data_IF_968640504996
#
_entry.id   IF_968640504996
#
_cell.length_a   1.000
_cell.length_b   1.000
_cell.length_c   1.000
_cell.angle_alpha   90.00
_cell.angle_beta   90.00
_cell.angle_gamma   90.00
#
_symmetry.space_group_name_H-M   'P 1'
#
loop_
_entity.id
_entity.type
_entity.pdbx_description
1 polymer ?
#
# COMPACT_ATOMS: atom_id res chain seq x y z
N UNK A 1 -34.88 -24.07 -13.63
CA UNK A 1 -33.75 -25.15 -13.60
C UNK A 1 -33.12 -24.05 -13.30
N UNK A 2 -32.37 -24.42 -12.00
CA UNK A 2 -31.15 -23.55 -11.32
C UNK A 2 -29.60 -24.28 -12.12
N UNK A 3 -29.24 -23.08 -13.12
CA UNK A 3 -27.62 -23.19 -13.16
C UNK A 3 -26.73 -22.59 -12.02
N UNK A 4 -26.45 -23.51 -11.63
CA UNK A 4 -24.64 -23.58 -10.66
C UNK A 4 -23.80 -23.05 -11.79
N UNK A 5 -23.53 -21.89 -11.84
CA UNK A 5 -22.13 -21.51 -12.54
C UNK A 5 -20.76 -21.61 -11.70
N UNK A 6 -20.44 -22.09 -11.28
CA UNK A 6 -19.02 -22.38 -11.14
C UNK A 6 -17.73 -21.82 -11.32
N UNK A 7 -17.29 -19.74 -11.09
CA UNK A 7 -16.55 -19.52 -11.86
C UNK A 7 -15.37 -19.49 -10.84
N UNK A 8 -14.06 -20.03 -11.71
CA UNK A 8 -12.74 -20.68 -10.94
C UNK A 8 -12.38 -19.15 -10.89
N UNK A 9 -11.72 -18.67 -9.96
CA UNK A 9 -10.64 -17.44 -9.57
C UNK A 9 -9.25 -17.74 -9.16
N UNK A 10 -8.17 -17.66 -10.34
CA UNK A 10 -7.00 -17.80 -10.15
C UNK A 10 -6.58 -17.06 -9.18
N UNK A 11 -5.07 -17.69 -8.35
CA UNK A 11 -4.50 -16.91 -7.79
C UNK A 11 -3.90 -15.29 -8.65
N UNK A 12 -3.90 -14.50 -7.23
CA UNK A 12 -3.33 -13.21 -8.34
C UNK A 12 -1.98 -13.30 -8.89
N UNK A 13 -1.52 -13.21 -10.01
CA UNK A 13 -0.23 -13.11 -10.68
C UNK A 13 0.36 -11.82 -10.16
N UNK A 14 1.96 -11.79 -10.01
CA UNK A 14 3.02 -10.58 -10.04
C UNK A 14 2.05 -9.28 -10.61
N UNK A 15 1.89 -9.15 -11.36
CA UNK A 15 1.52 -8.30 -12.79
C UNK A 15 0.42 -7.78 -12.25
N UNK A 16 -0.72 -8.47 -11.32
CA UNK A 16 -2.15 -8.08 -11.35
C UNK A 16 -2.22 -8.32 -9.62
N UNK A 17 -1.10 -8.39 -8.97
CA UNK A 17 -0.56 -7.73 -7.68
C UNK A 17 -0.04 -6.39 -7.28
N UNK A 18 0.75 -6.06 -8.73
CA UNK A 18 1.57 -4.62 -9.03
C UNK A 18 0.02 -3.58 -9.42
N UNK A 19 -0.59 -4.02 -10.33
CA UNK A 19 -1.86 -3.28 -10.44
C UNK A 19 -2.56 -2.94 -9.29
N UNK A 20 -3.05 -3.88 -8.53
CA UNK A 20 -3.78 -3.95 -7.39
C UNK A 20 -3.37 -2.62 -6.53
N UNK A 21 -1.48 -3.10 -5.95
CA UNK A 21 -1.34 -2.09 -5.43
C UNK A 21 -0.65 -0.85 -5.62
N UNK A 22 -0.74 -0.60 -7.03
CA UNK A 22 -1.01 0.98 -7.88
C UNK A 22 -2.02 1.61 -6.99
N UNK A 23 -3.49 0.67 -7.71
CA UNK A 23 -4.52 1.38 -7.80
C UNK A 23 -5.01 1.60 -6.22
N UNK A 24 -4.54 0.79 -5.12
CA UNK A 24 -5.04 1.17 -3.61
C UNK A 24 -3.95 2.26 -3.42
N UNK A 25 -3.09 2.15 -3.29
CA UNK A 25 -2.04 3.63 -2.98
C UNK A 25 -2.30 4.63 -3.75
N UNK A 26 -3.08 4.78 -4.92
CA UNK A 26 -3.25 6.11 -5.74
C UNK A 26 -4.26 6.27 -5.30
N UNK A 27 -5.08 5.94 -4.18
CA UNK A 27 -6.09 6.44 -3.56
C UNK A 27 -5.82 7.10 -2.44
N UNK A 28 -4.77 6.93 -2.19
CA UNK A 28 -4.39 7.71 -0.96
C UNK A 28 -3.57 8.97 -1.28
N UNK A 29 -3.67 10.60 -1.03
CA UNK A 29 -3.51 11.95 -1.60
C UNK A 29 -2.03 12.02 -0.87
N UNK A 30 -1.39 12.63 -2.25
CA UNK A 30 -0.32 12.41 -2.24
C UNK A 30 0.35 13.90 -1.27
N UNK A 31 1.39 14.05 -1.13
CA UNK A 31 1.70 15.21 0.17
C UNK A 31 2.01 16.09 -0.78
N UNK A 32 1.15 17.83 -0.45
CA UNK A 32 1.14 18.89 -1.37
C UNK A 32 2.45 19.30 -1.30
N UNK A 33 3.26 19.79 -2.10
CA UNK A 33 5.04 19.73 -2.53
C UNK A 33 4.81 21.86 -3.27
N UNK A 34 5.07 21.92 -2.23
CA UNK A 34 4.79 23.96 -2.87
C UNK A 34 6.84 23.95 -3.35
N UNK A 35 6.62 24.28 -4.51
CA UNK A 35 7.54 24.24 -5.65
C UNK A 35 8.64 25.11 -5.55
N UNK A 36 8.35 26.38 -4.15
CA UNK A 36 8.58 27.45 -4.53
C UNK A 36 9.73 27.54 -2.65
N UNK A 37 9.65 26.69 -1.95
CA UNK A 37 10.39 26.52 -0.51
C UNK A 37 10.73 25.27 0.01
N UNK A 38 10.43 24.22 -0.69
CA UNK A 38 10.56 23.04 0.08
C UNK A 38 10.26 22.39 1.23
N UNK A 39 9.14 23.23 2.02
CA UNK A 39 8.92 23.12 2.79
C UNK A 39 7.20 22.06 2.75
N UNK A 40 7.33 21.47 3.81
CA UNK A 40 6.12 20.22 3.55
C UNK A 40 5.31 20.78 4.34
N UNK A 41 4.15 20.94 3.74
CA UNK A 41 2.86 21.69 3.72
C UNK A 41 2.00 20.71 4.13
N UNK A 42 1.83 20.43 6.17
CA UNK A 42 0.67 21.03 6.35
C UNK A 42 1.30 21.68 8.25
N UNK A 43 0.86 22.77 8.29
CA UNK A 43 0.86 23.15 9.48
C UNK A 43 0.25 22.61 10.89
N UNK A 44 0.05 21.21 10.77
CA UNK A 44 -0.27 20.47 11.67
C UNK A 44 -0.09 18.69 11.37
N UNK A 45 0.87 18.62 12.40
CA UNK A 45 1.32 16.96 12.49
C UNK A 45 0.07 16.22 12.54
N UNK A 46 -1.06 16.38 12.71
CA UNK A 46 -2.40 15.56 12.50
C UNK A 46 -2.34 15.39 11.03
N UNK A 47 -2.23 16.27 10.20
CA UNK A 47 -2.77 16.25 9.01
C UNK A 47 -1.67 15.28 8.30
N UNK A 48 -0.46 15.43 8.10
CA UNK A 48 0.82 14.56 7.68
C UNK A 48 0.52 13.46 7.37
N UNK A 49 0.01 12.39 8.31
CA UNK A 49 0.04 10.85 8.19
C UNK A 49 -1.76 10.68 7.76
N UNK A 50 -2.10 11.82 6.96
CA UNK A 50 -3.46 11.64 5.91
C UNK A 50 -2.50 11.13 4.45
N UNK A 51 -1.06 11.83 4.31
CA UNK A 51 -0.83 11.55 2.95
C UNK A 51 0.09 10.67 2.78
N UNK A 52 0.44 10.37 1.44
CA UNK A 52 1.48 9.55 1.33
C UNK A 52 3.05 10.22 0.39
N UNK A 53 3.94 9.69 0.72
CA UNK A 53 5.68 9.98 -0.35
C UNK A 53 5.02 9.21 -1.53
N UNK A 54 5.97 9.99 -2.45
CA UNK A 54 5.83 9.71 -3.73
C UNK A 54 6.84 8.54 -3.89
N UNK A 55 5.92 6.98 -4.76
CA UNK A 55 6.26 5.60 -4.93
C UNK A 55 6.47 5.57 -6.13
N UNK A 56 7.92 5.02 -6.83
CA UNK A 56 8.05 4.85 -7.83
C UNK A 56 7.71 3.66 -8.32
N UNK A 57 7.42 3.23 -9.87
CA UNK A 57 6.43 1.74 -10.61
C UNK A 57 7.87 1.06 -9.74
N UNK A 58 9.19 0.97 -9.74
CA UNK A 58 9.92 -0.09 -9.58
C UNK A 58 9.83 -0.63 -7.69
N UNK A 59 8.86 0.46 -7.10
CA UNK A 59 8.38 -0.13 -5.66
C UNK A 59 7.55 -1.02 -5.47
N UNK A 60 6.40 -0.95 -6.29
CA UNK A 60 5.29 -1.74 -6.38
C UNK A 60 5.37 -2.92 -7.39
N UNK A 61 6.36 -3.08 -8.26
CA UNK A 61 7.07 -4.62 -8.65
C UNK A 61 8.05 -5.46 -7.35
N UNK A 62 8.54 -4.34 -6.61
CA UNK A 62 9.23 -4.85 -5.16
C UNK A 62 8.51 -5.56 -4.64
N UNK A 63 7.54 -4.54 -4.62
CA UNK A 63 6.54 -5.31 -3.50
C UNK A 63 5.82 -6.75 -3.99
N UNK A 64 5.39 -6.54 -5.06
CA UNK A 64 4.38 -7.56 -5.43
C UNK A 64 5.33 -8.99 -6.08
N UNK A 65 6.73 -8.67 -6.33
CA UNK A 65 7.08 -9.54 -6.04
C UNK A 65 8.00 -10.54 -4.94
N UNK A 66 8.35 -9.31 -4.01
CA UNK A 66 8.72 -9.75 -2.83
C UNK A 66 7.62 -10.64 -1.65
N UNK A 67 6.48 -10.29 -2.10
CA UNK A 67 5.23 -11.01 -1.09
C UNK A 67 4.05 -11.19 -2.24
N UNK A 68 3.48 -13.11 -1.71
CA UNK A 68 2.98 -13.35 -2.48
C UNK A 68 1.50 -13.22 -1.74
N UNK A 69 0.95 -12.14 -1.62
CA UNK A 69 0.27 -11.64 -1.01
C UNK A 69 -1.67 -11.65 -1.78
N UNK A 70 -2.58 -12.30 -1.36
CA UNK A 70 -3.87 -12.11 -2.24
C UNK A 70 -4.48 -10.45 -1.70
N UNK A 71 -5.51 -10.64 -2.79
CA UNK A 71 -6.05 -8.75 -2.52
C UNK A 71 -6.57 -8.39 -1.21
N UNK A 72 -6.81 -9.22 -0.59
CA UNK A 72 -7.45 -8.83 0.93
C UNK A 72 -6.35 -8.56 1.81
N UNK A 73 -4.86 -9.42 1.89
CA UNK A 73 -4.16 -8.74 2.38
C UNK A 73 -3.31 -7.89 1.76
N UNK A 74 -3.42 -7.79 0.53
CA UNK A 74 -2.85 -6.00 0.15
C UNK A 74 -3.59 -5.15 0.80
N UNK A 75 -4.97 -5.39 0.55
CA UNK A 75 -5.56 -4.04 1.08
C UNK A 75 -5.49 -3.98 2.85
N UNK A 76 -5.44 -4.93 3.45
CA UNK A 76 -5.26 -5.14 4.66
C UNK A 76 -4.13 -3.92 4.98
N UNK A 77 -3.00 -4.65 4.54
CA UNK A 77 -1.29 -3.87 4.72
C UNK A 77 -1.62 -2.49 4.32
N UNK A 78 -2.07 -2.25 3.02
CA UNK A 78 -2.33 -0.63 3.51
C UNK A 78 -3.24 0.27 4.21
N UNK A 79 -4.56 -0.37 4.89
CA UNK A 79 -4.98 0.30 6.18
C UNK A 79 -4.26 -0.20 6.88
N UNK A 80 -3.35 -1.08 7.64
CA UNK A 80 -2.54 -1.34 8.49
C UNK A 80 -1.28 -0.09 8.24
N UNK A 81 -0.71 -0.36 6.98
CA UNK A 81 0.47 1.21 7.35
C UNK A 81 -0.27 2.26 7.35
N UNK A 82 -1.51 2.45 6.78
CA UNK A 82 -2.15 4.53 6.90
C UNK A 82 -2.39 3.92 8.66
N UNK A 83 -2.96 3.17 9.51
CA UNK A 83 -2.65 3.06 10.90
C UNK A 83 -1.80 3.56 11.85
N UNK A 84 -0.39 2.89 11.46
CA UNK A 84 0.82 3.04 11.86
C UNK A 84 1.67 5.09 11.52
N UNK A 85 0.95 4.80 9.91
CA UNK A 85 1.46 6.36 10.05
C UNK A 85 0.98 7.15 10.72
N UNK A 86 -0.28 7.19 11.64
CA UNK A 86 -1.49 8.05 12.02
C UNK A 86 -0.81 7.92 13.48
N UNK A 87 -0.27 6.97 14.06
CA UNK A 87 0.01 6.81 15.15
C UNK A 87 1.14 7.65 14.89
N UNK A 88 2.26 7.04 14.59
CA UNK A 88 3.79 7.70 14.38
C UNK A 88 3.74 9.34 13.99
N UNK A 89 2.65 9.75 13.03
CA UNK A 89 2.76 11.64 13.10
C UNK A 89 3.80 11.26 11.78
N UNK A 90 3.94 10.39 10.63
CA UNK A 90 4.58 10.09 9.63
C UNK A 90 3.65 10.04 8.54
N UNK A 91 4.25 10.70 7.33
CA UNK A 91 3.52 10.56 6.36
C UNK A 91 3.62 9.04 5.82
N UNK A 92 2.36 8.17 4.90
CA UNK A 92 2.72 7.00 4.49
C UNK A 92 4.27 6.87 3.60
N UNK A 93 5.40 6.46 4.24
CA UNK A 93 6.49 6.01 3.34
C UNK A 93 6.36 4.31 2.87
N UNK A 94 7.77 4.28 1.99
CA UNK A 94 7.50 2.92 1.87
C UNK A 94 8.07 1.79 3.14
N UNK A 95 9.21 2.26 3.82
CA UNK A 95 9.35 1.99 5.20
C UNK A 95 7.76 1.09 6.32
N UNK A 96 6.90 2.21 6.49
CA UNK A 96 5.72 1.65 7.14
C UNK A 96 4.68 0.69 6.48
N UNK A 97 5.17 0.76 4.92
CA UNK A 97 4.33 0.03 4.44
C UNK A 97 4.66 -1.53 4.27
N UNK A 98 6.30 -1.30 4.00
CA UNK A 98 7.00 -2.67 4.04
C UNK A 98 6.46 -3.54 5.68
N UNK A 99 6.50 -2.34 6.56
CA UNK A 99 6.31 -2.83 7.93
C UNK A 99 4.96 -3.61 7.98
N UNK A 100 4.21 -3.10 7.76
CA UNK A 100 3.35 -3.38 7.80
C UNK A 100 2.64 -4.56 6.61
N UNK A 101 3.00 -4.99 5.19
CA UNK A 101 3.00 -5.74 4.81
C UNK A 101 3.76 -7.40 5.43
N UNK A 102 4.78 -6.36 6.09
CA UNK A 102 5.49 -8.32 7.18
C UNK A 102 5.11 -8.38 8.06
N UNK A 103 4.08 -7.67 8.87
CA UNK A 103 2.95 -8.20 9.74
C UNK A 103 1.70 -8.39 9.55
N UNK A 104 1.70 -8.72 7.69
CA UNK A 104 0.07 -9.10 7.51
C UNK A 104 0.62 -10.44 6.56
N UNK A 105 1.96 -10.53 6.32
CA UNK A 105 1.92 -11.63 5.76
C UNK A 105 2.43 -12.78 6.53
N UNK A 106 3.16 -12.58 7.73
CA UNK A 106 3.83 -13.41 8.72
C UNK A 106 5.00 -14.28 8.23
N UNK A 107 5.50 -15.12 9.20
CA UNK A 107 7.01 -15.26 8.99
C UNK A 107 7.20 -16.52 8.18
N UNK A 108 5.94 -16.25 7.06
CA UNK A 108 5.68 -17.60 5.98
C UNK A 108 6.25 -16.91 4.34
N UNK A 109 6.34 -16.02 4.26
CA UNK A 109 6.37 -15.59 2.91
C UNK A 109 7.51 -14.19 2.94
N UNK A 110 9.01 -15.08 3.58
CA UNK A 110 10.16 -14.45 2.88
C UNK A 110 10.59 -15.52 1.71
N UNK A 111 10.79 -15.37 0.37
CA UNK A 111 11.79 -16.38 -0.44
C UNK A 111 12.83 -15.80 -0.40
#
# INVERSE_FOLDING_TARGET
SRITVMLQYPPLDAEGRTKVWKNLVELVPALPKDQSTGQILPRSSRKISKYRMDFAAEDYKSLASAYQLNGRQIKNSIVLARALARERGVPLSLDVLKRAVTAVAGETCQL
#
